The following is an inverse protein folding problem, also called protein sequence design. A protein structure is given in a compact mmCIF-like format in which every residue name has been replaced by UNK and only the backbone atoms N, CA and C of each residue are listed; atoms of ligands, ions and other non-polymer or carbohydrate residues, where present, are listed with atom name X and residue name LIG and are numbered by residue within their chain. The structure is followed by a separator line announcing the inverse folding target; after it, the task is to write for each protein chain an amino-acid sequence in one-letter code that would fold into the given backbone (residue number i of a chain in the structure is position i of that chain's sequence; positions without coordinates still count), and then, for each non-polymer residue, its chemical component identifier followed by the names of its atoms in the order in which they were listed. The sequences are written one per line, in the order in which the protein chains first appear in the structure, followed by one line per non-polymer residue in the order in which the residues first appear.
data_IF_338388290000
#
_entry.id   IF_338388290000
#
_cell.length_a   1.000
_cell.length_b   1.000
_cell.length_c   1.000
_cell.angle_alpha   90.00
_cell.angle_beta   90.00
_cell.angle_gamma   90.00
#
_symmetry.space_group_name_H-M   'P 1'
#
loop_
_entity.id
_entity.type
_entity.pdbx_description
1 polymer ?
#
# COMPACT_ATOMS: atom_id res chain seq x y z
N UNK A 1 -18.51 7.48 10.96
CA UNK A 1 -17.19 7.15 10.78
C UNK A 1 -16.31 7.22 12.07
N UNK A 2 -16.91 7.34 13.07
CA UNK A 2 -15.69 7.62 13.96
C UNK A 2 -16.17 6.23 14.54
N UNK A 3 -16.49 5.04 14.57
CA UNK A 3 -16.71 3.95 15.32
C UNK A 3 -15.72 2.55 14.81
N UNK A 4 -15.03 2.01 13.74
CA UNK A 4 -13.98 1.30 13.63
C UNK A 4 -12.60 1.63 13.39
N UNK A 5 -12.39 2.87 12.92
CA UNK A 5 -10.96 3.71 12.99
C UNK A 5 -10.77 3.67 14.38
N UNK A 6 -11.49 4.92 15.31
CA UNK A 6 -11.40 5.09 16.48
C UNK A 6 -11.40 3.87 17.42
N UNK A 7 -11.72 2.21 16.86
CA UNK A 7 -11.62 1.42 17.86
C UNK A 7 -10.74 0.53 17.52
N UNK A 8 -9.65 0.58 16.27
CA UNK A 8 -8.44 0.56 16.02
C UNK A 8 -7.37 1.21 16.57
N UNK A 9 -7.86 2.87 16.91
CA UNK A 9 -7.14 3.76 17.12
C UNK A 9 -7.22 4.04 18.42
N UNK A 10 -8.03 3.28 19.23
CA UNK A 10 -8.38 3.48 20.97
C UNK A 10 -7.79 2.22 21.00
N UNK A 11 -7.79 1.42 20.88
CA UNK A 11 -6.89 0.04 21.31
C UNK A 11 -5.01 0.07 21.22
N UNK A 12 -4.97 1.29 20.56
CA UNK A 12 -3.54 1.90 20.29
C UNK A 12 -3.26 2.11 22.30
N UNK A 13 -4.05 2.92 22.39
CA UNK A 13 -4.29 4.26 23.27
C UNK A 13 -4.14 3.31 24.81
N UNK A 14 -4.51 2.11 24.54
CA UNK A 14 -5.03 1.66 25.77
C UNK A 14 -4.32 0.06 26.14
N UNK A 15 -3.35 -0.35 24.27
CA UNK A 15 -2.77 -2.03 24.50
C UNK A 15 -1.59 -1.69 25.47
N UNK A 16 -1.61 -2.01 26.73
CA UNK A 16 -0.16 -2.64 26.94
C UNK A 16 -0.43 -3.48 26.19
N UNK A 17 0.86 -3.78 25.13
CA UNK A 17 1.28 -4.53 24.33
C UNK A 17 1.58 -6.05 25.19
N UNK A 18 -0.20 -6.73 24.47
CA UNK A 18 0.04 -7.84 25.20
C UNK A 18 0.24 -8.76 24.08
N UNK A 19 0.80 -9.94 24.76
CA UNK A 19 1.69 -11.34 23.56
C UNK A 19 0.94 -11.17 22.80
N UNK A 20 -0.56 -11.15 22.78
CA UNK A 20 -1.60 -11.33 21.70
C UNK A 20 -1.34 -10.54 20.48
N UNK A 21 -0.96 -9.23 21.06
CA UNK A 21 -1.21 -8.16 20.29
C UNK A 21 0.00 -7.88 19.11
N UNK A 22 1.50 -8.55 19.84
CA UNK A 22 2.31 -9.14 19.35
C UNK A 22 2.34 -10.04 18.25
N UNK A 23 1.69 -11.48 19.03
CA UNK A 23 1.08 -12.40 17.37
C UNK A 23 0.51 -12.06 16.35
N UNK A 24 -0.06 -11.52 16.74
CA UNK A 24 -1.34 -11.22 15.24
C UNK A 24 -0.58 -9.99 14.25
N UNK A 25 0.20 -8.89 15.48
CA UNK A 25 1.05 -8.28 14.06
C UNK A 25 2.28 -8.81 13.25
N UNK A 26 2.82 -10.30 14.37
CA UNK A 26 3.99 -10.73 13.69
C UNK A 26 2.98 -11.85 12.64
N UNK A 27 2.20 -12.30 13.19
CA UNK A 27 1.54 -13.04 11.70
C UNK A 27 0.77 -12.53 10.83
N UNK A 28 0.50 -11.23 10.64
CA UNK A 28 -0.02 -10.84 9.93
C UNK A 28 1.21 -9.56 8.82
N UNK A 29 2.17 -9.67 9.56
CA UNK A 29 3.82 -9.33 9.08
C UNK A 29 4.11 -10.48 8.06
N UNK A 30 4.12 -11.87 8.52
CA UNK A 30 4.49 -13.12 7.92
C UNK A 30 3.47 -13.50 6.52
N UNK A 31 2.54 -12.76 6.76
CA UNK A 31 1.43 -13.29 5.55
C UNK A 31 1.87 -12.48 4.49
N UNK A 32 2.03 -10.71 4.93
CA UNK A 32 2.50 -10.04 3.57
C UNK A 32 4.14 -10.67 2.85
N UNK A 33 5.12 -10.60 3.50
CA UNK A 33 6.00 -11.05 3.07
C UNK A 33 6.01 -12.57 2.60
N UNK A 34 4.95 -13.56 3.04
CA UNK A 34 4.88 -14.87 2.15
C UNK A 34 3.83 -14.90 1.04
N UNK A 35 3.80 -13.19 0.80
CA UNK A 35 3.09 -13.18 -0.54
C UNK A 35 3.81 -13.96 -1.84
N UNK A 36 3.02 -14.68 -2.53
CA UNK A 36 3.73 -15.37 -4.09
C UNK A 36 3.95 -13.93 -5.14
N UNK A 37 3.46 -12.85 -4.83
CA UNK A 37 3.86 -11.63 -5.90
C UNK A 37 5.50 -10.93 -5.46
N UNK A 38 5.26 -11.34 -4.25
CA UNK A 38 6.73 -10.23 -3.51
C UNK A 38 7.54 -11.11 -3.86
N UNK A 39 7.46 -12.59 -3.69
CA UNK A 39 8.79 -13.36 -3.95
C UNK A 39 8.97 -13.21 -5.66
N UNK A 40 8.46 -13.60 -6.75
CA UNK A 40 8.21 -13.48 -7.72
C UNK A 40 8.97 -12.17 -8.12
N UNK A 41 8.40 -11.24 -7.71
CA UNK A 41 9.09 -9.98 -8.03
C UNK A 41 10.43 -9.81 -7.45
N UNK A 42 10.75 -10.23 -6.23
CA UNK A 42 11.97 -10.41 -5.41
C UNK A 42 13.25 -11.06 -6.50
N UNK A 43 12.50 -11.96 -6.91
CA UNK A 43 13.80 -12.59 -8.25
C UNK A 43 13.83 -12.12 -9.76
N UNK A 44 12.80 -11.03 -10.07
CA UNK A 44 12.88 -10.59 -11.64
C UNK A 44 12.80 -8.94 -11.77
N UNK A 45 12.39 -8.15 -10.67
CA UNK A 45 12.21 -7.09 -10.65
C UNK A 45 12.72 -6.89 -9.51
N UNK A 46 13.60 -6.90 -8.59
CA UNK A 46 14.05 -6.75 -7.10
C UNK A 46 13.69 -5.14 -6.94
N UNK A 47 14.15 -4.05 -7.89
CA UNK A 47 13.36 -2.61 -7.20
C UNK A 47 11.64 -2.96 -7.06
N UNK A 48 10.94 -3.68 -7.71
CA UNK A 48 9.36 -3.31 -7.83
C UNK A 48 8.87 -4.12 -6.22
N UNK A 49 10.09 -5.43 -5.62
CA UNK A 49 9.68 -5.89 -4.38
C UNK A 49 9.99 -4.58 -3.22
N UNK A 50 10.40 -3.50 -3.36
CA UNK A 50 10.24 -2.34 -2.50
C UNK A 50 8.86 -1.81 -2.30
N UNK A 51 7.90 -2.74 -1.87
CA UNK A 51 6.51 -2.59 -1.67
C UNK A 51 6.46 -1.72 0.14
N UNK A 52 7.58 -2.06 0.76
CA UNK A 52 7.99 -1.40 2.28
C UNK A 52 7.74 0.40 1.97
N UNK A 53 8.26 0.48 0.85
CA UNK A 53 8.19 2.29 1.01
C UNK A 53 6.95 2.88 0.69
N UNK A 54 5.68 2.00 0.15
CA UNK A 54 4.50 2.77 -0.08
C UNK A 54 3.82 2.17 2.03
N UNK A 55 4.07 1.12 2.20
CA UNK A 55 3.85 0.85 3.78
C UNK A 55 4.15 1.73 4.58
N UNK A 56 5.47 2.11 4.22
CA UNK A 56 6.21 3.08 4.89
C UNK A 56 5.50 4.35 5.25
N UNK A 57 5.10 4.85 3.66
CA UNK A 57 4.25 6.20 3.64
C UNK A 57 2.77 6.45 4.43
N UNK A 58 2.20 4.88 4.25
CA UNK A 58 1.05 4.72 4.33
C UNK A 58 1.16 4.94 6.00
N UNK A 59 1.69 4.25 6.55
CA UNK A 59 2.52 3.99 8.23
C UNK A 59 3.04 5.71 8.71
N UNK A 60 3.69 6.15 7.86
CA UNK A 60 3.83 8.16 8.23
C UNK A 60 2.49 8.54 8.41
N UNK A 61 1.22 8.81 7.52
CA UNK A 61 0.80 9.47 6.56
C UNK A 61 -0.25 8.84 8.12
N UNK A 62 -0.42 7.43 8.79
CA UNK A 62 -0.96 7.26 9.98
C UNK A 62 -1.32 8.23 11.11
N UNK A 63 -0.13 7.55 10.91
CA UNK A 63 0.74 8.52 12.43
C UNK A 63 0.67 10.28 12.75
N UNK A 64 1.29 10.54 11.29
CA UNK A 64 0.80 11.87 11.44
C UNK A 64 -0.47 12.25 11.65
N UNK A 65 -1.66 11.85 10.77
CA UNK A 65 -2.82 12.08 11.32
C UNK A 65 -3.03 11.84 12.84
N UNK A 66 -2.82 10.48 13.40
CA UNK A 66 -3.12 10.60 14.69
C UNK A 66 -2.70 11.87 15.44
N UNK A 67 -1.27 12.47 15.40
CA UNK A 67 -0.60 13.19 15.68
C UNK A 67 -1.00 14.65 15.40
N UNK A 68 -1.95 14.69 14.77
CA UNK A 68 -2.62 16.20 14.40
C UNK A 68 -3.80 16.04 15.39
N UNK A 69 -4.31 15.13 15.25
CA UNK A 69 -5.67 15.23 16.43
C UNK A 69 -5.58 15.35 17.65
N UNK A 70 -4.31 14.83 18.48
CA UNK A 70 -3.63 14.94 19.46
C UNK A 70 -2.72 16.10 20.18
N UNK A 71 -2.69 17.00 18.81
CA UNK A 71 -2.28 18.16 19.01
C UNK A 71 -0.64 18.26 18.93
N UNK A 72 0.12 17.23 18.88
CA UNK A 72 1.65 17.01 18.85
C UNK A 72 2.44 16.64 17.58
N UNK A 73 1.50 16.67 16.15
CA UNK A 73 1.93 16.60 15.16
C UNK A 73 3.65 17.99 15.49
N UNK A 74 4.46 17.13 14.43
CA UNK A 74 5.38 17.56 13.72
C UNK A 74 5.21 17.56 12.13
N UNK A 75 6.36 18.25 11.52
CA UNK A 75 7.10 18.21 9.86
C UNK A 75 7.16 16.88 9.89
N UNK A 76 6.18 16.30 9.03
CA UNK A 76 6.53 14.89 8.95
C UNK A 76 7.53 14.52 7.62
N UNK A 77 8.68 14.44 8.34
CA UNK A 77 9.81 14.54 7.43
C UNK A 77 10.46 12.85 6.46
N UNK A 78 9.11 12.17 7.21
CA UNK A 78 9.42 11.00 6.60
C UNK A 78 9.13 10.79 5.07
N UNK A 79 7.85 11.74 4.74
CA UNK A 79 7.13 11.82 3.19
C UNK A 79 8.59 12.35 2.72
N UNK A 80 9.24 13.45 2.54
CA UNK A 80 10.23 14.30 1.58
C UNK A 80 11.35 12.85 1.69
N UNK A 81 11.65 12.21 2.38
CA UNK A 81 12.42 10.87 2.62
C UNK A 81 12.29 10.16 1.73
N UNK A 82 10.72 9.53 1.90
CA UNK A 82 10.22 8.48 1.22
C UNK A 82 10.03 8.66 -0.21
N UNK A 83 9.66 9.91 -0.72
CA UNK A 83 9.95 10.47 -1.85
C UNK A 83 10.74 10.46 -2.48
N UNK A 84 12.59 10.96 -2.08
CA UNK A 84 13.52 10.97 -2.29
C UNK A 84 13.83 9.21 -2.67
N UNK A 85 13.64 8.45 -1.61
CA UNK A 85 14.16 7.05 -1.99
C UNK A 85 13.42 6.12 -3.07
N UNK A 86 12.22 6.26 -3.36
CA UNK A 86 11.09 5.96 -3.93
C UNK A 86 11.51 6.60 -5.33
N UNK A 87 12.23 7.67 -5.81
CA UNK A 87 11.99 7.94 -6.84
C UNK A 87 14.08 7.18 -7.10
N UNK A 88 14.83 6.68 -6.45
CA UNK A 88 15.98 6.44 -6.29
C UNK A 88 15.99 4.54 -6.72
N UNK A 89 14.69 4.04 -5.72
CA UNK A 89 14.33 2.85 -6.11
C UNK A 89 14.09 2.46 -7.38
N UNK A 90 12.74 2.96 -7.50
CA UNK A 90 11.88 2.51 -8.81
C UNK A 90 10.46 3.99 -8.41
N UNK A 91 10.54 4.64 -9.78
CA UNK A 91 9.34 5.46 -10.21
C UNK A 91 8.24 5.26 -9.97
N UNK A 92 7.74 3.74 -9.92
CA UNK A 92 6.23 3.79 -10.16
C UNK A 92 5.59 3.57 -8.58
N UNK A 93 6.59 3.68 -7.06
CA UNK A 93 6.36 4.02 -5.97
C UNK A 93 6.27 5.39 -5.60
N UNK A 94 6.72 6.17 -6.64
CA UNK A 94 6.58 7.69 -6.55
C UNK A 94 5.12 8.07 -5.98
N UNK A 95 4.14 7.67 -7.37
CA UNK A 95 2.53 8.05 -7.34
C UNK A 95 1.88 7.74 -5.74
N UNK A 96 2.22 6.97 -5.18
CA UNK A 96 1.68 6.27 -4.00
C UNK A 96 2.34 6.66 -2.44
N UNK A 97 3.49 7.41 -2.38
CA UNK A 97 4.13 7.85 -1.75
C UNK A 97 3.60 9.09 -1.73
N UNK A 98 3.52 9.99 -3.22
CA UNK A 98 2.98 11.11 -3.07
C UNK A 98 1.71 11.48 -2.68
N UNK A 99 0.76 10.80 -2.89
CA UNK A 99 -0.38 10.63 -2.49
C UNK A 99 -0.51 10.23 -1.03
N UNK A 100 0.03 9.83 -0.42
CA UNK A 100 0.76 9.53 1.03
C UNK A 100 0.80 11.12 1.82
N UNK A 101 1.64 11.47 1.41
CA UNK A 101 2.32 13.05 1.12
C UNK A 101 1.04 14.39 1.24
N UNK A 102 0.39 14.02 -0.17
CA UNK A 102 -0.84 14.98 -0.12
C UNK A 102 -1.76 14.89 0.40
N UNK A 103 -2.43 13.89 0.85
CA UNK A 103 -3.64 12.90 1.97
C UNK A 103 -3.01 13.31 3.52
N UNK A 104 -2.15 13.58 3.60
CA UNK A 104 -1.10 14.55 5.16
C UNK A 104 -1.08 15.77 5.08
N UNK A 105 -0.75 16.77 3.77
CA UNK A 105 -1.42 17.95 3.98
C UNK A 105 -2.62 18.39 3.66
N UNK A 106 -3.63 17.86 3.02
CA UNK A 106 -5.17 18.03 2.72
C UNK A 106 -5.82 17.67 4.70
N UNK A 107 -5.12 16.58 4.82
CA UNK A 107 -5.44 17.07 6.40
C UNK A 107 -4.75 17.77 7.69
N UNK A 108 -3.73 18.32 7.38
CA UNK A 108 -3.59 19.39 8.04
C UNK A 108 -4.20 21.04 7.51
N UNK A 109 -4.63 20.78 6.63
CA UNK A 109 -5.04 22.43 5.82
C UNK A 109 -6.66 22.14 6.16
N UNK A 110 -7.25 21.20 6.44
CA UNK A 110 -8.94 20.59 7.17
C UNK A 110 -9.02 20.86 8.39
N UNK A 111 -7.83 20.33 9.31
CA UNK A 111 -7.93 20.44 11.04
C UNK A 111 -7.44 21.82 11.44
N UNK A 112 -6.21 22.04 10.83
CA UNK A 112 -5.57 23.19 11.42
C UNK A 112 -5.85 24.45 10.72
N UNK A 113 -6.55 24.37 9.33
CA UNK A 113 -6.53 25.68 8.94
C UNK A 113 -5.78 26.05 8.22
N UNK A 114 -4.26 25.49 8.26
CA UNK A 114 -3.00 25.65 8.14
C UNK A 114 -2.54 25.47 6.46
N UNK A 115 -3.31 25.80 5.05
CA UNK A 115 -3.04 25.53 4.20
C UNK A 115 -1.70 25.87 3.59
N UNK A 116 -1.37 26.97 3.75
CA UNK A 116 0.12 27.50 3.73
C UNK A 116 1.45 26.30 4.07
N UNK A 117 0.87 26.32 5.75
CA UNK A 117 2.18 24.87 5.68
C UNK A 117 1.61 23.79 5.41
N UNK A 118 0.42 23.28 4.66
CA UNK A 118 0.27 22.21 4.01
C UNK A 118 0.55 22.18 2.74
N UNK A 119 0.78 23.45 1.89
CA UNK A 119 1.36 23.40 0.65
C UNK A 119 2.91 23.29 0.73
N UNK A 120 3.66 23.79 1.88
CA UNK A 120 5.14 24.28 2.03
C UNK A 120 5.52 22.34 2.51
N UNK A 121 4.63 21.58 3.00
CA UNK A 121 5.18 20.42 3.62
C UNK A 121 4.81 19.24 1.94
N UNK A 122 3.81 19.19 1.43
CA UNK A 122 3.42 19.01 -0.11
C UNK A 122 4.67 19.21 -0.72
N UNK A 123 4.91 20.48 -0.91
CA UNK A 123 6.25 21.16 -1.68
C UNK A 123 7.62 20.64 -1.96
N UNK A 124 7.70 20.31 -0.30
CA UNK A 124 9.18 19.85 0.61
C UNK A 124 8.74 18.05 -0.39
N UNK A 125 8.34 17.57 -0.45
CA UNK A 125 8.12 16.00 -1.04
C UNK A 125 8.22 15.70 -2.31
N UNK A 126 7.70 17.23 -3.08
CA UNK A 126 8.37 17.00 -4.61
C UNK A 126 9.27 17.62 -4.97
N UNK A 127 9.88 18.61 -3.82
CA UNK A 127 10.97 19.25 -4.04
C UNK A 127 12.41 18.01 -3.84
N UNK A 128 11.77 16.78 -2.66
CA UNK A 128 12.49 15.87 -2.62
C UNK A 128 12.95 15.01 -3.46
N UNK A 129 11.33 14.63 -4.31
CA UNK A 129 11.25 13.90 -5.29
C UNK A 129 12.64 14.32 -6.83
N UNK A 130 11.99 15.37 -6.90
CA UNK A 130 13.03 16.34 -7.77
C UNK A 130 14.15 16.03 -7.92
N UNK A 131 14.84 16.58 -6.43
CA UNK A 131 16.41 16.15 -6.01
C UNK A 131 16.99 14.50 -6.56
N UNK A 132 16.27 13.85 -5.73
CA UNK A 132 16.27 12.83 -6.04
C UNK A 132 16.01 11.64 -7.83
N UNK A 133 15.75 12.71 -8.52
CA UNK A 133 15.46 12.50 -10.01
C UNK A 133 16.39 12.75 -10.90
N UNK A 134 17.06 13.88 -10.40
CA UNK A 134 18.21 14.58 -10.74
C UNK A 134 19.74 13.71 -10.70
N UNK A 135 19.46 13.73 -9.01
CA UNK A 135 20.91 12.53 -8.67
C UNK A 135 20.73 11.06 -8.93
N UNK A 136 20.02 10.87 -9.26
CA UNK A 136 19.22 8.92 -9.76
C UNK A 136 19.49 9.27 -11.27
N UNK A 137 19.65 10.16 -11.93
CA UNK A 137 19.68 10.20 -13.21
C UNK A 137 18.13 10.04 -13.90
N UNK A 138 17.03 9.97 -13.11
CA UNK A 138 16.20 9.67 -13.71
C UNK A 138 15.20 11.03 -14.69
N UNK A 139 15.84 12.15 -14.37
CA UNK A 139 15.91 13.91 -14.99
C UNK A 139 16.95 13.60 -15.67
N UNK A 140 16.92 14.30 -16.66
CA UNK A 140 17.81 14.89 -17.58
C UNK A 140 18.77 14.28 -18.31
N UNK A 141 18.61 12.75 -18.06
CA UNK A 141 19.80 12.01 -18.72
C UNK A 141 19.72 11.45 -20.00
N UNK A 142 18.28 12.12 -21.08
CA UNK A 142 18.45 12.10 -22.07
C UNK A 142 17.33 11.02 -22.60
N UNK A 143 17.83 9.71 -21.97
CA UNK A 143 17.25 8.22 -22.20
C UNK A 143 15.63 8.53 -21.53
N UNK A 144 14.57 8.91 -23.07
CA UNK A 144 13.54 9.43 -23.51
C UNK A 144 12.85 7.49 -22.60
N UNK A 145 12.17 7.49 -22.09
CA UNK A 145 11.24 6.14 -21.38
C UNK A 145 10.85 5.41 -23.09
N UNK A 146 11.22 4.83 -23.13
CA UNK A 146 10.42 4.01 -24.46
C UNK A 146 9.55 3.88 -24.11
N UNK A 147 8.36 4.09 -25.17
CA UNK A 147 6.57 3.74 -25.78
C UNK A 147 6.78 2.28 -25.87
N UNK A 148 8.04 1.68 -25.77
CA UNK A 148 7.65 0.00 -25.90
C UNK A 148 6.77 -0.79 -24.86
N UNK A 149 6.44 -1.49 -24.93
CA UNK A 149 5.33 -2.28 -24.21
C UNK A 149 4.26 -2.19 -23.61
N UNK A 150 3.50 -0.79 -23.90
CA UNK A 150 2.60 -0.95 -23.24
C UNK A 150 1.40 -1.79 -24.09
N UNK A 151 0.63 -2.50 -22.68
CA UNK A 151 -0.16 -3.79 -23.28
C UNK A 151 0.68 -4.78 -22.75
N UNK A 152 2.21 -4.96 -23.12
CA UNK A 152 2.78 -6.09 -22.36
C UNK A 152 3.05 -6.23 -21.00
N UNK A 153 2.95 -5.43 -20.31
CA UNK A 153 2.83 -5.49 -18.89
C UNK A 153 1.12 -4.85 -18.21
N UNK A 154 0.18 -5.39 -18.73
CA UNK A 154 -0.99 -5.42 -18.29
C UNK A 154 -1.02 -6.67 -17.18
N UNK A 155 -2.52 -6.62 -16.84
CA UNK A 155 -2.66 -7.31 -15.62
C UNK A 155 -4.55 -7.83 -16.27
N UNK A 156 -4.37 -9.56 -15.90
CA UNK A 156 -5.91 -9.82 -16.34
C UNK A 156 -6.56 -9.46 -14.91
N UNK A 157 -7.87 -9.62 -15.32
CA UNK A 157 -8.65 -9.66 -13.99
C UNK A 157 -8.76 -10.94 -12.77
N UNK A 158 -8.20 -12.48 -13.56
CA UNK A 158 -8.16 -13.46 -13.09
C UNK A 158 -6.90 -13.43 -12.13
N UNK A 159 -5.46 -12.29 -12.48
CA UNK A 159 -4.14 -12.87 -11.91
C UNK A 159 -4.49 -12.51 -10.74
N UNK A 160 -5.43 -11.83 -9.66
CA UNK A 160 -5.32 -12.16 -8.52
C UNK A 160 -5.49 -14.00 -7.66
N UNK A 161 -6.44 -14.43 -8.64
CA UNK A 161 -6.47 -15.85 -8.00
C UNK A 161 -5.46 -16.68 -9.06
N UNK A 162 -5.40 -16.56 -10.28
CA UNK A 162 -4.20 -17.72 -10.87
C UNK A 162 -2.66 -17.51 -10.86
N UNK A 163 -2.21 -18.81 -9.53
CA UNK A 163 -1.09 -19.24 -10.11
C UNK A 163 0.01 -19.11 -10.26
N UNK A 164 0.02 -19.53 -12.22
CA UNK A 164 0.93 -19.49 -12.64
C UNK A 164 1.67 -17.94 -13.47
N UNK A 165 3.15 -18.28 -13.11
CA UNK A 165 4.07 -17.28 -13.44
C UNK A 165 4.61 -17.04 -14.65
N UNK A 166 4.83 -16.21 -15.45
CA UNK A 166 5.44 -16.14 -16.95
C UNK A 166 6.42 -17.58 -17.10
N UNK A 167 7.10 -18.01 -16.24
CA UNK A 167 7.47 -18.85 -16.82
C UNK A 167 7.45 -20.25 -16.94
N UNK A 168 6.00 -20.49 -16.67
CA UNK A 168 4.97 -21.79 -16.72
C UNK A 168 4.78 -22.47 -15.77
N UNK A 169 5.78 -22.15 -14.42
CA UNK A 169 5.42 -22.84 -13.24
C UNK A 169 4.26 -21.90 -12.42
N UNK A 170 3.71 -22.79 -11.66
CA UNK A 170 2.46 -22.62 -10.67
C UNK A 170 3.11 -22.37 -9.51
N UNK A 171 2.83 -21.22 -8.72
CA UNK A 171 2.80 -20.95 -7.12
C UNK A 171 1.52 -21.88 -6.39
N UNK A 172 0.56 -22.70 -6.74
CA UNK A 172 -0.21 -23.81 -6.00
C UNK A 172 -0.36 -25.04 -7.01
N UNK A 173 -0.12 -25.77 -6.03
CA UNK A 173 -0.54 -27.37 -6.04
C UNK A 173 -1.70 -28.05 -6.46
N UNK A 174 -2.68 -27.05 -5.51
CA UNK A 174 -4.11 -27.29 -4.82
C UNK A 174 -4.99 -27.18 -6.43
N UNK A 175 -4.66 -26.04 -7.38
CA UNK A 175 -5.59 -26.12 -8.37
C UNK A 175 -5.03 -25.88 -9.52
N UNK A 176 -5.46 -26.17 -10.69
CA UNK A 176 -4.69 -25.77 -12.58
C UNK A 176 -4.56 -24.58 -12.42
N UNK A 177 -3.54 -24.78 -13.12
CA UNK A 177 -3.29 -23.57 -13.94
C UNK A 177 -3.95 -22.30 -15.06
N UNK A 178 -4.25 -21.58 -14.86
CA UNK A 178 -4.86 -20.80 -15.94
C UNK A 178 -3.80 -20.37 -16.83
N UNK A 179 -4.94 -20.15 -18.35
CA UNK A 179 -3.50 -19.66 -19.14
C UNK A 179 -3.92 -18.36 -19.35
N UNK A 180 -2.41 -17.99 -19.34
CA UNK A 180 -2.22 -16.47 -19.73
C UNK A 180 -2.27 -15.91 -20.92
N UNK A 181 -2.86 -14.64 -21.01
CA UNK A 181 -2.44 -14.26 -22.54
C UNK A 181 -1.11 -13.99 -22.96
N UNK A 182 -0.74 -13.73 -24.13
CA UNK A 182 0.57 -13.20 -24.31
C UNK A 182 0.52 -11.56 -24.15
N UNK A 183 1.61 -11.23 -24.19
CA UNK A 183 2.47 -9.73 -23.57
C UNK A 183 1.84 -9.09 -22.23
N UNK A 184 1.56 -10.16 -21.00
CA UNK A 184 1.32 -9.94 -19.87
C UNK A 184 3.00 -9.93 -19.04
N UNK A 185 3.55 -9.86 -19.23
CA UNK A 185 5.08 -10.10 -18.75
C UNK A 185 5.21 -9.67 -17.38
N UNK A 186 4.21 -8.64 -16.26
CA UNK A 186 3.97 -8.19 -14.82
C UNK A 186 2.68 -8.40 -14.75
N UNK A 187 1.84 -9.72 -15.31
CA UNK A 187 0.70 -9.48 -15.20
C UNK A 187 0.59 -10.71 -14.07
N UNK A 188 1.71 -11.00 -13.62
CA UNK A 188 1.52 -12.39 -11.79
C UNK A 188 0.86 -11.36 -10.66
N UNK A 189 -0.12 -11.54 -10.17
CA UNK A 189 -0.51 -10.77 -8.80
C UNK A 189 -1.08 -11.51 -7.78
N UNK A 190 -1.02 -13.62 -7.98
CA UNK A 190 -1.22 -13.85 -7.16
C UNK A 190 -1.51 -13.82 -5.65
N UNK A 191 -2.27 -13.61 -5.32
CA UNK A 191 -2.76 -13.77 -3.53
C UNK A 191 -1.90 -14.69 -2.69
N UNK A 192 -2.09 -15.83 -3.29
CA UNK A 192 -1.64 -16.92 -2.50
C UNK A 192 -3.22 -17.80 -1.98
N UNK A 193 -3.23 -18.88 -1.49
CA UNK A 193 -4.17 -19.56 -1.05
C UNK A 193 -4.27 -19.19 0.11
N UNK A 194 -3.55 -18.82 1.01
CA UNK A 194 -3.86 -18.33 2.38
C UNK A 194 -5.00 -17.27 2.33
N UNK A 195 -4.18 -15.95 1.92
CA UNK A 195 -5.23 -14.88 1.75
C UNK A 195 -6.53 -15.07 0.99
N UNK A 196 -6.44 -15.69 0.00
CA UNK A 196 -7.98 -16.05 -0.58
C UNK A 196 -8.94 -16.81 0.60
N UNK A 197 -7.79 -17.37 1.42
CA UNK A 197 -9.50 -18.69 2.34
C UNK A 197 -9.20 -17.37 3.43
N UNK A 198 -8.76 -17.17 3.47
CA UNK A 198 -8.61 -15.41 4.61
C UNK A 198 -9.86 -14.26 4.42
N UNK A 199 -10.11 -14.28 3.02
CA UNK A 199 -10.38 -13.06 2.45
C UNK A 199 -12.07 -13.97 2.54
N UNK A 200 -12.13 -15.13 2.01
CA UNK A 200 -13.34 -16.05 1.79
C UNK A 200 -14.14 -16.21 3.59
N UNK A 201 -13.00 -16.22 4.04
CA UNK A 201 -13.79 -16.56 6.10
C UNK A 201 -14.02 -15.32 6.08
N UNK A 202 -13.74 -14.78 6.25
CA UNK A 202 -14.29 -13.08 6.63
C UNK A 202 -15.19 -12.63 6.17
N UNK A 203 -15.62 -12.51 4.42
CA UNK A 203 -16.41 -12.31 3.55
C UNK A 203 -17.75 -12.77 3.86
N UNK A 204 -17.69 -14.41 4.37
CA UNK A 204 -18.81 -15.46 4.70
C UNK A 204 -18.99 -15.28 6.13
N UNK A 205 -18.15 -14.47 7.32
CA UNK A 205 -18.09 -14.15 8.90
C UNK A 205 -19.11 -12.76 9.01
N UNK A 206 -18.45 -11.73 7.89
CA UNK A 206 -19.27 -10.34 7.75
C UNK A 206 -21.01 -10.77 7.18
N UNK A 207 -20.67 -11.59 6.21
CA UNK A 207 -22.51 -11.75 5.56
C UNK A 207 -23.21 -13.01 6.52
N UNK A 208 -22.79 -13.57 7.74
CA UNK A 208 -23.25 -14.22 8.85
C UNK A 208 -24.11 -13.11 9.66
N UNK A 209 -23.26 -12.18 10.09
CA UNK A 209 -23.75 -11.58 10.72
C UNK A 209 -24.29 -10.15 10.55
N UNK A 210 -24.45 -9.97 8.84
CA UNK A 210 -25.47 -9.07 8.69
C UNK A 210 -26.79 -9.74 8.54
N UNK A 211 -26.79 -10.66 8.46
CA UNK A 211 -27.98 -11.63 8.12
C UNK A 211 -28.93 -12.29 9.66
N UNK A 212 -27.78 -12.44 10.58
CA UNK A 212 -28.12 -12.33 12.16
C UNK A 212 -28.57 -11.19 12.86
N UNK A 213 -27.88 -10.05 12.63
CA UNK A 213 -28.38 -8.32 12.95
C UNK A 213 -28.46 -8.09 11.85
N UNK A 214 -29.34 -8.08 11.18
CA UNK A 214 -29.88 -6.49 10.78
C UNK A 214 -29.86 -5.24 11.77
N UNK A 215 -29.15 -4.73 11.52
CA UNK A 215 -28.84 -3.50 11.85
C UNK A 215 -29.68 -2.67 11.65
N UNK A 216 -30.27 -1.63 11.86
CA UNK A 216 -31.10 -0.57 11.43
C UNK A 216 -30.20 0.31 10.13
N UNK A 217 -30.49 0.39 9.14
CA UNK A 217 -28.85 0.96 8.94
C UNK A 217 -29.02 2.34 8.21
N UNK A 218 -29.72 3.19 9.54
CA UNK A 218 -29.54 5.04 9.39
C UNK A 218 -28.61 5.47 10.36
N UNK A 219 -27.66 4.52 10.71
CA UNK A 219 -26.16 4.73 11.25
C UNK A 219 -25.21 4.81 10.53
N UNK A 220 -25.08 4.47 9.24
CA UNK A 220 -23.81 4.99 8.66
C UNK A 220 -23.55 6.28 7.35
N UNK A 221 -24.25 7.07 7.63
CA UNK A 221 -24.46 7.92 6.55
C UNK A 221 -24.50 9.79 7.64
N UNK A 222 -23.94 9.92 8.60
CA UNK A 222 -23.89 11.19 9.67
C UNK A 222 -22.97 11.33 10.35
#
# INVERSE_FOLDING_TARGET
MQGAAGALLCARGQAKTGAGALVFSTLGGLLFVMLPTLWERAFRHTALASQWLFLLALYAFLEYRQNLHSGTAKFPWAMPVLAFLAVGIHPYFLPLVMMCALLAAVELGRQKKAWGCAALQFAASLAAAVVGGVLCGAIGSGTGASRSGYGDYSMNLNALINPTSRGGYTWSRLYQVMPQQPGQYDGFNYLGLGVLALITAALLFSLRRAVRCPQNTKTWWH
#
